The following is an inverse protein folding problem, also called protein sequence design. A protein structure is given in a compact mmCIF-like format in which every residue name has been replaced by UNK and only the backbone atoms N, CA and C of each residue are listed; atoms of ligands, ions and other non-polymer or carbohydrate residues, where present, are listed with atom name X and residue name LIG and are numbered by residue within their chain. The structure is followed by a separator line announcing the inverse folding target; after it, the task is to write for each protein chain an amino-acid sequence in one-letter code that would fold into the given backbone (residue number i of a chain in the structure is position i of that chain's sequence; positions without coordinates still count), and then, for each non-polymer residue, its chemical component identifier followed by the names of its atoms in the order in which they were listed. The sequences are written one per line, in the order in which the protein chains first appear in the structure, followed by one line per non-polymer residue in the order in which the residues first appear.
data_IF_056734778973
#
_entry.id   IF_056734778973
#
_cell.length_a   1.000
_cell.length_b   1.000
_cell.length_c   1.000
_cell.angle_alpha   90.00
_cell.angle_beta   90.00
_cell.angle_gamma   90.00
#
_symmetry.space_group_name_H-M   'P 1'
#
loop_
_entity.id
_entity.type
_entity.pdbx_description
1 polymer ?
#
# COMPACT_ATOMS: atom_id res chain seq x y z
N UNK A 1 -14.91 -19.39 -3.32
CA UNK A 1 -13.86 -18.33 -3.34
C UNK A 1 -12.70 -17.76 -2.65
N UNK A 2 -11.44 -18.28 -3.70
CA UNK A 2 -9.92 -18.18 -2.95
C UNK A 2 -9.90 -16.64 -2.37
N UNK A 3 -9.53 -16.22 -1.24
CA UNK A 3 -9.74 -15.16 -0.33
C UNK A 3 -8.67 -14.50 -1.37
N UNK A 4 -8.82 -12.74 -2.11
CA UNK A 4 -7.69 -12.51 -2.77
C UNK A 4 -7.07 -12.02 -1.62
N UNK A 5 -5.74 -11.81 -2.05
CA UNK A 5 -4.62 -11.27 -1.27
C UNK A 5 -4.60 -9.77 -1.47
N UNK A 6 -4.97 -9.06 -0.53
CA UNK A 6 -4.88 -7.48 -1.09
C UNK A 6 -3.66 -6.91 -0.72
N UNK A 7 -2.81 -7.88 0.19
CA UNK A 7 -1.54 -6.73 0.83
C UNK A 7 -0.43 -7.81 0.88
N UNK A 8 1.17 -7.99 0.98
CA UNK A 8 1.22 -9.21 1.66
C UNK A 8 2.03 -8.33 3.28
N UNK A 9 1.88 -9.28 4.35
CA UNK A 9 2.51 -8.82 5.65
C UNK A 9 4.12 -9.52 5.76
N UNK A 10 4.50 -8.86 6.65
CA UNK A 10 6.28 -9.37 6.59
C UNK A 10 6.48 -8.64 8.43
N UNK A 11 7.45 -9.61 9.11
CA UNK A 11 7.84 -8.84 10.29
C UNK A 11 9.30 -8.85 9.74
N UNK A 12 9.89 -7.08 10.25
CA UNK A 12 10.80 -6.91 9.96
C UNK A 12 12.15 -7.64 10.85
N UNK A 13 13.18 -7.96 10.48
CA UNK A 13 14.07 -9.05 11.03
C UNK A 13 14.27 -10.35 10.22
N UNK A 14 13.41 -10.44 9.02
CA UNK A 14 13.17 -12.07 8.80
C UNK A 14 14.50 -11.75 7.58
N UNK A 15 15.52 -12.48 7.47
CA UNK A 15 16.61 -12.61 6.74
C UNK A 15 15.82 -13.38 4.95
N UNK A 16 14.80 -13.70 5.46
CA UNK A 16 14.12 -14.29 3.77
C UNK A 16 13.13 -13.15 3.28
N UNK A 17 13.18 -11.86 3.52
CA UNK A 17 12.43 -10.63 3.30
C UNK A 17 12.53 -10.36 1.57
N UNK A 18 13.77 -10.01 1.28
CA UNK A 18 14.04 -9.30 -0.07
C UNK A 18 13.30 -10.52 -1.14
N UNK A 19 13.44 -11.75 -1.11
CA UNK A 19 13.13 -13.05 -1.99
C UNK A 19 11.50 -12.76 -2.13
N UNK A 20 10.76 -12.75 -1.02
CA UNK A 20 9.52 -12.85 -1.23
C UNK A 20 9.07 -11.52 -1.72
N UNK A 21 9.44 -10.07 -1.21
CA UNK A 21 9.21 -9.10 -1.35
C UNK A 21 9.30 -8.75 -3.30
N UNK A 22 10.29 -9.40 -4.06
CA UNK A 22 10.44 -9.64 -4.80
C UNK A 22 9.17 -10.70 -6.27
N UNK A 23 8.86 -11.64 -4.81
CA UNK A 23 7.85 -12.75 -5.74
C UNK A 23 6.65 -12.12 -5.36
N UNK A 24 6.13 -11.47 -4.30
CA UNK A 24 4.92 -10.35 -4.13
C UNK A 24 5.02 -9.36 -5.06
N UNK A 25 6.13 -8.91 -5.18
CA UNK A 25 5.96 -7.69 -6.83
C UNK A 25 5.59 -8.24 -7.82
N UNK A 26 6.43 -8.95 -8.33
CA UNK A 26 6.46 -10.24 -9.57
C UNK A 26 5.06 -10.26 -9.65
N UNK A 27 4.42 -11.02 -8.54
CA UNK A 27 2.71 -11.73 -8.57
C UNK A 27 1.70 -10.49 -9.16
N UNK A 28 2.22 -9.32 -8.31
CA UNK A 28 0.89 -7.82 -8.71
C UNK A 28 1.14 -7.40 -9.93
N UNK A 29 2.14 -7.30 -10.76
CA UNK A 29 2.76 -7.17 -12.00
C UNK A 29 2.44 -8.45 -13.14
N UNK A 30 2.07 -9.34 -12.50
CA UNK A 30 1.62 -9.90 -13.25
C UNK A 30 0.07 -9.75 -13.68
N UNK A 31 -0.43 -9.81 -12.50
CA UNK A 31 -2.28 -9.74 -12.35
C UNK A 31 -2.10 -8.37 -12.63
N UNK A 32 -1.80 -7.50 -13.08
CA UNK A 32 -1.98 -5.91 -13.22
C UNK A 32 -2.43 -5.44 -12.07
N UNK A 33 -2.25 -5.75 -10.66
CA UNK A 33 -2.96 -5.07 -9.60
C UNK A 33 -2.20 -4.14 -8.71
N UNK A 34 -2.35 -3.24 -7.74
CA UNK A 34 -1.53 -2.62 -6.81
C UNK A 34 -0.58 -2.99 -5.96
N UNK A 35 0.74 -3.03 -5.68
CA UNK A 35 1.35 -3.74 -4.98
C UNK A 35 1.59 -3.01 -3.73
N UNK A 36 0.96 -3.96 -2.37
CA UNK A 36 0.95 -3.30 -1.27
C UNK A 36 1.65 -4.20 -0.11
N UNK A 37 2.56 -3.68 0.86
CA UNK A 37 3.86 -4.34 1.79
C UNK A 37 3.22 -3.49 3.05
N UNK A 38 2.97 -4.72 3.91
CA UNK A 38 2.72 -4.16 5.35
C UNK A 38 4.17 -4.57 5.72
N UNK A 39 4.80 -3.97 6.28
CA UNK A 39 6.50 -4.22 7.11
C UNK A 39 6.30 -4.02 8.91
N UNK A 40 5.94 -4.79 9.90
CA UNK A 40 5.89 -4.75 11.34
C UNK A 40 7.26 -4.98 11.57
N UNK A 41 7.53 -3.87 12.91
CA UNK A 41 8.33 -3.61 13.93
C UNK A 41 7.73 -3.23 14.98
N UNK A 42 7.66 -4.60 15.73
CA UNK A 42 6.88 -4.58 17.36
C UNK A 42 5.41 -4.01 17.20
N UNK A 43 5.22 -2.94 17.72
CA UNK A 43 4.25 -2.43 17.76
C UNK A 43 3.66 -1.42 16.52
N UNK A 44 4.77 -0.86 15.62
CA UNK A 44 4.69 -0.58 14.55
C UNK A 44 4.45 -1.09 13.20
N UNK A 45 4.09 -0.57 11.84
CA UNK A 45 3.88 -0.86 10.94
C UNK A 45 4.71 0.22 9.91
N UNK A 46 5.07 -0.30 9.13
CA UNK A 46 5.29 0.82 7.40
C UNK A 46 4.60 -0.02 6.34
N UNK A 47 3.81 1.04 5.74
CA UNK A 47 3.14 0.33 4.60
C UNK A 47 3.74 1.05 3.46
N UNK A 48 3.89 0.21 2.66
CA UNK A 48 4.43 0.44 0.92
C UNK A 48 3.19 0.19 0.21
N UNK A 49 2.81 0.88 -1.39
CA UNK A 49 2.15 0.65 -1.85
C UNK A 49 2.79 1.53 -3.27
N UNK A 50 3.18 0.19 -4.18
CA UNK A 50 3.58 0.85 -5.28
C UNK A 50 2.33 0.67 -6.70
N UNK A 51 2.40 1.45 -7.56
CA UNK A 51 1.02 1.03 -8.66
C UNK A 51 2.03 1.23 -9.62
N UNK A 52 3.26 0.53 -10.34
CA UNK A 52 3.94 0.74 -11.10
C UNK A 52 3.51 -0.88 -11.52
N UNK A 53 2.90 -1.66 -10.25
CA UNK A 53 2.41 -2.97 -11.15
C UNK A 53 1.28 -2.89 -11.65
N UNK A 54 0.50 -1.88 -11.51
CA UNK A 54 -0.87 -1.79 -12.61
C UNK A 54 -0.53 -1.40 -14.01
N UNK A 55 -1.26 -1.50 -15.07
CA UNK A 55 -1.17 -1.62 -16.57
C UNK A 55 -0.35 -0.36 -16.57
N UNK A 56 -0.43 0.23 -17.65
CA UNK A 56 0.58 1.66 -18.12
C UNK A 56 -0.38 2.80 -18.72
N UNK A 57 -1.49 1.80 -19.28
CA UNK A 57 -2.51 2.33 -19.51
C UNK A 57 -3.22 3.39 -18.44
N UNK A 58 -3.22 3.15 -17.10
CA UNK A 58 -3.88 3.99 -16.41
C UNK A 58 -2.59 5.05 -15.57
N UNK A 59 -1.26 4.93 -15.85
CA UNK A 59 -0.89 5.83 -15.64
C UNK A 59 -1.03 7.57 -15.93
N UNK A 60 -1.92 7.88 -16.53
CA UNK A 60 -2.37 9.36 -16.76
C UNK A 60 -3.41 9.46 -16.08
N UNK A 61 -4.61 8.11 -15.92
CA UNK A 61 -5.62 8.38 -14.61
C UNK A 61 -5.41 8.80 -13.08
N UNK A 62 -4.18 7.68 -12.88
CA UNK A 62 -3.27 7.95 -11.37
C UNK A 62 -2.86 9.08 -11.24
N UNK A 63 -1.98 9.63 -12.32
CA UNK A 63 -1.64 11.19 -12.05
C UNK A 63 -2.48 12.16 -12.21
N UNK A 64 -3.15 12.09 -13.08
CA UNK A 64 -4.67 13.03 -12.93
C UNK A 64 -5.49 13.37 -11.30
N UNK A 65 -5.67 11.70 -11.30
CA UNK A 65 -6.43 11.59 -9.12
C UNK A 65 -4.70 12.05 -8.09
N UNK A 66 -3.83 12.00 -8.51
CA UNK A 66 -3.07 11.93 -7.81
C UNK A 66 -3.36 13.05 -6.78
N UNK A 67 -3.88 13.75 -6.34
CA UNK A 67 -4.07 14.80 -5.68
C UNK A 67 -5.28 14.40 -4.75
N UNK A 68 -6.25 13.65 -5.26
CA UNK A 68 -7.53 13.15 -4.97
C UNK A 68 -6.51 11.83 -3.73
N UNK A 69 -6.00 11.05 -4.48
CA UNK A 69 -5.63 9.72 -3.87
C UNK A 69 -4.80 10.10 -2.76
N UNK A 70 -3.71 11.63 -2.88
CA UNK A 70 -2.73 11.86 -1.70
C UNK A 70 -4.14 12.24 -0.26
N UNK A 71 -5.16 13.25 -0.96
CA UNK A 71 -5.97 13.79 0.05
C UNK A 71 -6.66 12.04 1.19
N UNK A 72 -6.92 11.62 0.57
CA UNK A 72 -7.80 10.07 0.79
C UNK A 72 -6.85 9.09 1.71
N UNK A 73 -5.67 9.36 0.90
CA UNK A 73 -4.73 8.69 2.11
C UNK A 73 -4.17 9.52 3.63
N UNK A 74 -4.46 10.70 3.03
CA UNK A 74 -4.20 11.79 4.55
C UNK A 74 -5.25 11.24 5.47
N UNK A 75 -6.23 11.33 5.19
CA UNK A 75 -7.46 11.39 5.76
C UNK A 75 -7.61 9.87 6.55
N UNK A 76 -7.34 8.75 5.39
CA UNK A 76 -7.34 7.56 6.72
C UNK A 76 -6.50 7.68 7.53
N UNK A 77 -5.22 8.02 7.62
CA UNK A 77 -4.13 8.04 8.62
C UNK A 77 -4.48 8.61 9.45
N UNK A 78 -5.48 9.95 9.41
CA UNK A 78 -5.44 10.97 10.24
C UNK A 78 -6.98 10.33 11.39
N UNK A 79 -7.33 9.43 10.54
CA UNK A 79 -8.72 8.80 10.96
C UNK A 79 -8.07 7.49 12.11
N UNK A 80 -7.25 6.66 11.62
CA UNK A 80 -7.00 5.34 12.13
C UNK A 80 -5.94 5.31 12.77
N UNK A 81 -4.87 6.91 12.38
CA UNK A 81 -3.41 6.88 13.03
C UNK A 81 -3.78 7.98 14.29
N UNK A 82 -4.38 8.64 14.17
CA UNK A 82 -4.89 9.84 15.06
C UNK A 82 -4.10 9.71 16.76
N UNK A 83 -3.33 10.69 16.93
CA UNK A 83 -2.47 11.40 17.75
C UNK A 83 -1.28 10.54 17.56
N UNK A 84 -1.24 9.50 16.73
CA UNK A 84 0.35 8.43 16.43
C UNK A 84 1.36 9.91 16.28
N UNK A 85 2.55 9.19 16.01
CA UNK A 85 4.01 9.54 15.39
C UNK A 85 3.98 9.20 14.06
N UNK A 86 2.58 9.15 13.40
CA UNK A 86 2.86 8.03 12.05
C UNK A 86 3.34 9.81 10.98
N UNK A 87 4.02 8.66 9.82
CA UNK A 87 4.25 9.99 8.73
C UNK A 87 3.85 9.27 7.08
N UNK A 88 4.06 10.10 6.54
CA UNK A 88 3.84 9.88 4.93
C UNK A 88 4.29 10.66 3.97
N UNK A 89 4.91 9.64 3.05
CA UNK A 89 5.83 10.37 1.82
C UNK A 89 4.68 9.59 0.32
N UNK A 90 3.82 10.53 -0.38
CA UNK A 90 3.23 10.25 -1.42
C UNK A 90 3.66 11.03 -2.75
N UNK A 91 4.33 10.38 -3.52
CA UNK A 91 4.59 10.45 -4.62
C UNK A 91 3.07 10.30 -6.04
N UNK A 92 3.59 10.51 -7.35
CA UNK A 92 2.42 10.21 -7.97
C UNK A 92 2.24 8.77 -8.14
N UNK A 93 3.44 7.79 -8.76
CA UNK A 93 3.43 6.48 -8.05
C UNK A 93 3.55 5.69 -7.23
N UNK A 94 3.87 6.27 -5.71
CA UNK A 94 3.89 5.37 -4.66
C UNK A 94 3.32 6.10 -3.28
N UNK A 95 2.78 5.31 -2.40
CA UNK A 95 2.13 5.68 -1.38
C UNK A 95 3.66 5.21 -0.10
N UNK A 96 4.21 5.90 0.68
CA UNK A 96 4.67 5.15 1.68
C UNK A 96 4.28 5.50 3.00
N UNK A 97 3.61 5.22 4.12
CA UNK A 97 3.46 5.19 5.33
C UNK A 97 4.37 4.86 6.13
N UNK A 98 4.81 5.68 7.51
CA UNK A 98 5.79 5.10 8.64
C UNK A 98 5.30 4.95 9.69
N UNK A 99 5.69 4.13 10.49
CA UNK A 99 5.15 4.71 12.47
C UNK A 99 3.70 4.27 12.49
N UNK A 100 3.42 3.68 11.21
CA UNK A 100 1.83 3.07 11.74
C UNK A 100 1.83 2.49 13.12
N UNK A 101 0.47 2.82 14.16
CA UNK A 101 0.31 1.74 14.95
C UNK A 101 -0.59 0.48 14.14
N UNK A 102 0.66 -0.70 14.52
CA UNK A 102 0.13 -2.28 14.21
C UNK A 102 -1.47 -2.60 14.46
N UNK A 103 -2.23 -1.73 15.48
CA UNK A 103 -3.62 -1.91 15.70
C UNK A 103 -4.59 -1.53 14.21
N UNK A 104 -4.10 -0.60 13.16
CA UNK A 104 -4.92 0.07 12.44
C UNK A 104 -3.94 -0.04 11.22
N UNK A 105 -2.58 -0.96 10.95
CA UNK A 105 -2.03 -0.97 9.65
C UNK A 105 -2.86 -1.85 8.66
N UNK A 106 -3.01 -2.96 9.14
CA UNK A 106 -3.72 -3.70 8.10
C UNK A 106 -4.78 -3.35 7.35
N UNK A 107 -6.18 -3.19 8.11
CA UNK A 107 -6.96 -1.89 7.67
C UNK A 107 -6.38 -0.83 7.20
N UNK A 108 -5.80 0.03 7.54
CA UNK A 108 -5.00 1.18 6.06
C UNK A 108 -4.65 0.42 5.06
N UNK A 109 -3.58 -0.50 5.32
CA UNK A 109 -3.09 -1.42 3.47
C UNK A 109 -4.43 -2.03 2.69
N UNK A 110 -5.27 -2.83 3.54
CA UNK A 110 -6.11 -2.70 2.82
C UNK A 110 -6.87 -2.15 1.87
N UNK A 111 -7.20 -0.78 3.09
CA UNK A 111 -7.80 0.41 2.15
C UNK A 111 -7.09 0.56 1.00
N UNK A 112 -5.95 1.03 1.24
CA UNK A 112 -4.90 1.60 0.25
C UNK A 112 -5.21 0.53 -0.99
N UNK A 113 -5.22 -0.91 -0.97
CA UNK A 113 -5.35 -1.56 -2.02
C UNK A 113 -6.63 -1.31 -2.51
N UNK A 114 -7.91 -1.04 -2.14
CA UNK A 114 -9.29 -0.62 -2.87
C UNK A 114 -9.11 0.47 -3.26
N UNK A 115 -8.67 1.14 -2.73
CA UNK A 115 -8.47 2.70 -3.30
C UNK A 115 -7.92 2.90 -4.82
N UNK A 116 -6.62 2.16 -4.61
CA UNK A 116 -6.04 2.14 -5.81
C UNK A 116 -6.79 1.33 -6.91
N UNK A 117 -7.11 0.01 -6.42
CA UNK A 117 -7.64 -0.84 -7.64
C UNK A 117 -9.04 -0.42 -7.86
N UNK A 118 -9.96 0.73 -7.27
CA UNK A 118 -10.96 1.20 -8.26
C UNK A 118 -10.30 1.88 -9.53
N UNK A 119 -9.26 2.49 -9.68
CA UNK A 119 -8.95 3.07 -10.66
C UNK A 119 -8.86 1.62 -11.87
N UNK A 120 -8.72 0.57 -11.80
CA UNK A 120 -7.87 -0.46 -12.35
C UNK A 120 -9.44 -1.11 -12.88
N UNK A 121 -10.46 -1.62 -12.05
CA UNK A 121 -11.65 -2.15 -12.52
C UNK A 121 -12.60 -0.55 -13.38
N UNK A 122 -12.29 0.73 -14.03
CA UNK A 122 -13.35 1.19 -14.28
C UNK A 122 -12.69 1.63 -16.01
#
# INVERSE_FOLDING_TARGET
MKTQQNYMKFEEGLTSSHKLTDFWYKHCMERGIPYVLLKTEGKRASIECNYNTLPSALNEVLQENHTQIKRQVIQMLEQYAHGSRATHEITWSTISLFNVPMRSAEFIAESIYKLINSYNLK
#
